data_IF_165318161879
#
_entry.id   IF_165318161879
#
_cell.length_a   1.000
_cell.length_b   1.000
_cell.length_c   1.000
_cell.angle_alpha   90.00
_cell.angle_beta   90.00
_cell.angle_gamma   90.00
#
_symmetry.space_group_name_H-M   'P 1'
#
loop_
_entity.id
_entity.type
_entity.pdbx_description
1 polymer ?
#
# COMPACT_ATOMS: atom_id res chain seq x y z
N UNK A 1 -0.80 46.15 12.72
CA UNK A 1 -1.10 44.91 12.93
C UNK A 1 -2.60 44.50 13.46
N UNK A 2 -3.26 43.92 13.01
CA UNK A 2 -4.37 43.90 13.37
C UNK A 2 -4.69 41.99 13.51
N UNK A 3 -4.46 41.67 14.47
CA UNK A 3 -4.63 40.17 15.39
C UNK A 3 -5.96 39.81 14.97
N UNK A 4 -6.51 39.89 13.67
CA UNK A 4 -7.92 39.48 13.35
C UNK A 4 -7.84 38.03 13.98
N UNK A 5 -8.94 37.66 14.80
CA UNK A 5 -9.31 35.92 15.03
C UNK A 5 -10.11 35.76 13.11
N UNK A 6 -10.00 34.58 12.67
CA UNK A 6 -10.59 34.17 11.35
C UNK A 6 -12.07 33.88 11.95
N UNK A 7 -12.88 33.69 10.76
CA UNK A 7 -14.32 33.12 10.68
C UNK A 7 -14.34 32.10 11.54
N UNK A 8 -14.93 31.53 12.64
CA UNK A 8 -15.05 30.83 13.24
C UNK A 8 -16.95 30.30 13.34
N UNK A 9 -16.90 28.60 12.83
CA UNK A 9 -18.03 28.28 13.49
C UNK A 9 -17.74 27.03 13.89
N UNK A 10 -18.49 26.55 14.82
CA UNK A 10 -18.32 25.73 16.02
C UNK A 10 -19.69 24.60 16.14
N UNK A 11 -19.57 23.71 15.91
CA UNK A 11 -20.36 22.47 16.31
C UNK A 11 -20.20 21.52 17.86
N UNK A 12 -21.16 21.82 18.41
CA UNK A 12 -21.06 21.06 20.55
C UNK A 12 -22.30 19.99 20.33
N UNK A 13 -21.50 19.17 21.16
CA UNK A 13 -22.54 18.01 21.96
C UNK A 13 -23.28 17.11 20.38
N UNK A 14 -24.21 16.86 20.19
CA UNK A 14 -24.86 16.15 19.39
C UNK A 14 -25.21 16.51 18.15
N UNK A 15 -24.61 17.74 17.72
CA UNK A 15 -24.38 18.59 16.72
C UNK A 15 -24.24 18.15 15.09
N UNK A 16 -25.42 18.55 14.11
CA UNK A 16 -24.68 17.64 12.70
C UNK A 16 -24.83 19.30 12.15
N UNK A 17 -23.53 19.22 11.37
CA UNK A 17 -23.09 20.08 9.91
C UNK A 17 -24.52 19.45 8.99
N UNK A 18 -25.38 19.02 9.14
CA UNK A 18 -25.95 17.80 7.95
C UNK A 18 -25.59 17.50 6.31
N UNK A 19 -26.23 18.74 5.79
CA UNK A 19 -25.51 18.59 4.25
C UNK A 19 -25.05 20.07 4.04
N UNK A 20 -24.32 20.56 4.23
CA UNK A 20 -24.35 21.93 4.79
C UNK A 20 -23.19 22.06 3.95
N UNK A 21 -22.59 23.33 2.86
CA UNK A 21 -21.53 23.64 2.35
C UNK A 21 -20.43 24.68 3.44
N UNK A 22 -19.47 24.29 3.12
CA UNK A 22 -18.57 25.53 4.48
C UNK A 22 -17.33 25.42 3.44
N UNK A 23 -17.10 26.94 3.08
CA UNK A 23 -15.76 27.22 2.95
C UNK A 23 -15.11 27.99 3.66
N UNK A 24 -13.82 27.55 4.51
CA UNK A 24 -12.76 28.21 5.45
C UNK A 24 -11.66 28.99 4.86
N UNK A 25 -11.07 29.94 4.49
CA UNK A 25 -10.32 30.65 4.08
C UNK A 25 -9.82 31.29 5.27
N UNK A 26 -8.26 31.00 5.04
CA UNK A 26 -7.16 32.04 5.85
C UNK A 26 -6.73 33.21 5.00
N UNK A 27 -6.01 33.78 6.09
CA UNK A 27 -4.65 34.75 5.14
C UNK A 27 -3.35 34.53 6.21
N UNK A 28 -2.55 36.10 6.01
CA UNK A 28 -1.53 35.49 6.04
C UNK A 28 -1.95 36.46 7.93
N UNK A 29 -1.85 35.27 8.63
CA UNK A 29 -1.81 35.06 10.00
C UNK A 29 -3.23 34.65 10.66
N UNK A 30 -4.20 34.35 9.67
CA UNK A 30 -5.33 34.00 11.03
C UNK A 30 -6.01 32.95 10.16
N UNK A 31 -6.38 31.97 10.84
CA UNK A 31 -7.17 30.39 10.12
C UNK A 31 -8.83 30.70 10.45
N UNK A 32 -9.86 31.00 9.21
CA UNK A 32 -10.93 30.36 8.81
C UNK A 32 -11.16 29.13 9.00
N UNK A 33 -11.52 28.85 10.14
CA UNK A 33 -12.06 27.31 11.02
C UNK A 33 -13.78 26.90 10.74
N UNK A 34 -13.60 25.71 10.91
CA UNK A 34 -14.94 25.00 11.61
C UNK A 34 -14.53 23.80 12.19
N UNK A 35 -15.30 23.86 13.22
CA UNK A 35 -14.46 22.71 14.73
C UNK A 35 -15.88 22.18 15.21
N UNK A 36 -15.37 20.54 15.09
CA UNK A 36 -16.51 20.13 16.20
C UNK A 36 -16.28 19.42 17.38
N UNK A 37 -17.14 19.99 18.21
CA UNK A 37 -16.30 18.96 19.80
C UNK A 37 -17.47 18.39 20.22
N UNK A 38 -17.10 17.60 20.98
CA UNK A 38 -17.67 16.42 21.85
C UNK A 38 -18.18 15.06 21.09
N UNK A 39 -19.93 15.07 20.60
CA UNK A 39 -20.21 13.86 19.56
C UNK A 39 -20.94 14.63 18.15
N UNK A 40 -20.45 15.48 18.12
CA UNK A 40 -20.71 16.75 17.00
C UNK A 40 -20.26 16.01 15.51
N UNK A 41 -21.07 15.80 14.44
CA UNK A 41 -20.76 15.07 13.07
C UNK A 41 -20.55 16.21 12.20
N UNK A 42 -19.72 15.81 11.21
CA UNK A 42 -19.87 16.50 9.66
C UNK A 42 -20.92 16.28 8.75
N UNK A 43 -21.88 15.15 8.96
CA UNK A 43 -23.01 15.16 8.36
C UNK A 43 -22.15 14.33 6.68
N UNK A 44 -23.04 14.69 6.11
CA UNK A 44 -22.75 14.57 4.75
C UNK A 44 -22.43 15.64 4.11
N UNK A 45 -21.64 17.27 4.70
CA UNK A 45 -21.43 18.19 4.65
C UNK A 45 -20.23 18.54 3.87
N UNK A 46 -19.77 19.37 2.65
CA UNK A 46 -19.03 19.67 1.84
C UNK A 46 -18.16 20.39 2.41
N UNK A 47 -16.39 20.61 2.46
CA UNK A 47 -15.73 21.54 3.16
C UNK A 47 -14.74 21.98 2.42
N UNK A 48 -14.91 22.90 2.00
CA UNK A 48 -13.25 23.47 0.85
C UNK A 48 -12.43 24.43 1.74
N UNK A 49 -11.23 23.64 2.17
CA UNK A 49 -10.23 24.63 3.63
C UNK A 49 -9.62 24.95 2.10
N UNK A 50 -8.96 26.52 2.42
CA UNK A 50 -8.33 26.99 1.09
C UNK A 50 -6.90 27.87 2.02
N UNK A 51 -6.00 28.04 1.88
CA UNK A 51 -5.10 29.30 2.51
C UNK A 51 -5.29 29.33 4.05
N UNK A 52 -4.57 28.02 4.48
CA UNK A 52 -4.61 28.49 5.42
C UNK A 52 -6.07 27.93 7.21
N UNK A 53 -7.11 28.16 6.08
CA UNK A 53 -8.34 27.45 6.82
C UNK A 53 -8.63 26.28 6.54
N UNK A 54 -9.24 25.49 7.86
CA UNK A 54 -9.19 24.14 8.01
C UNK A 54 -10.51 23.73 9.18
N UNK A 55 -10.59 22.28 9.11
CA UNK A 55 -11.77 21.69 9.79
C UNK A 55 -10.97 20.74 11.00
N UNK A 56 -11.40 20.74 12.01
CA UNK A 56 -10.51 20.49 13.18
C UNK A 56 -11.90 19.59 13.94
N UNK A 57 -11.55 18.03 14.60
CA UNK A 57 -12.53 17.44 15.33
C UNK A 57 -11.68 17.39 16.61
N UNK A 58 -12.38 17.44 17.50
CA UNK A 58 -12.11 16.96 18.65
C UNK A 58 -13.00 16.11 19.83
N UNK A 59 -12.78 15.45 20.95
CA UNK A 59 -13.39 14.75 21.28
C UNK A 59 -14.06 13.36 21.02
N UNK A 60 -14.90 12.88 20.56
CA UNK A 60 -15.69 11.75 20.11
C UNK A 60 -16.25 12.41 18.73
N UNK A 61 -15.96 13.57 18.36
CA UNK A 61 -16.65 13.52 17.03
C UNK A 61 -16.28 13.07 15.84
N UNK A 62 -17.01 13.33 14.61
CA UNK A 62 -17.00 12.35 13.79
C UNK A 62 -17.40 13.21 12.65
N UNK A 63 -16.10 12.41 11.32
CA UNK A 63 -16.55 13.49 10.22
C UNK A 63 -17.16 12.76 9.22
N UNK A 64 -17.87 11.81 9.32
CA UNK A 64 -19.31 11.39 8.92
C UNK A 64 -19.22 10.74 7.58
N UNK A 65 -20.05 11.15 6.95
CA UNK A 65 -20.02 10.87 5.07
C UNK A 65 -19.61 12.21 4.58
N UNK A 66 -18.90 13.38 5.29
CA UNK A 66 -18.13 14.48 4.49
C UNK A 66 -17.32 14.54 3.34
N UNK A 67 -17.57 15.57 2.68
CA UNK A 67 -16.12 15.72 2.10
C UNK A 67 -15.47 16.62 2.67
N UNK A 68 -14.27 16.87 2.42
CA UNK A 68 -13.16 17.76 3.07
C UNK A 68 -12.17 17.75 1.85
N UNK A 69 -11.80 18.99 1.41
CA UNK A 69 -11.07 19.37 0.07
C UNK A 69 -10.03 20.32 0.83
N UNK A 70 -9.00 19.75 1.29
CA UNK A 70 -7.94 20.82 1.56
C UNK A 70 -6.85 21.26 0.04
N UNK A 71 -6.90 22.93 0.11
CA UNK A 71 -6.32 23.21 -1.36
C UNK A 71 -5.10 23.34 -0.68
N UNK A 72 -3.99 22.94 -1.30
CA UNK A 72 -2.49 23.23 -1.24
C UNK A 72 -2.32 25.13 -1.34
N UNK A 73 -1.44 25.80 -0.77
CA UNK A 73 -0.99 27.02 -0.87
C UNK A 73 -0.86 27.17 -2.26
N UNK A 74 -0.75 28.78 -2.41
CA UNK A 74 -1.12 29.38 -4.07
C UNK A 74 0.54 30.35 -3.76
N UNK A 75 0.89 30.71 -2.70
CA UNK A 75 2.34 31.41 -2.56
C UNK A 75 2.74 30.68 -1.68
N UNK A 76 4.68 30.75 -1.75
CA UNK A 76 5.40 29.77 -0.62
C UNK A 76 5.19 30.23 1.49
N UNK A 77 4.80 31.76 1.24
CA UNK A 77 4.22 32.32 2.84
C UNK A 77 2.93 31.61 3.15
N UNK A 78 2.28 30.98 2.45
CA UNK A 78 0.67 30.48 2.75
C UNK A 78 0.45 29.25 3.05
N UNK A 79 -0.21 28.98 4.09
CA UNK A 79 -0.38 28.27 5.02
C UNK A 79 -1.18 27.64 4.10
N UNK A 80 -1.49 25.72 3.71
CA UNK A 80 -2.05 25.15 3.45
C UNK A 80 -3.20 25.21 3.78
N UNK A 81 -4.84 24.43 3.20
CA UNK A 81 -5.90 23.80 3.83
C UNK A 81 -5.36 22.90 4.51
N UNK A 82 -6.22 22.76 5.63
CA UNK A 82 -5.82 21.45 6.25
C UNK A 82 -7.34 21.05 6.80
N UNK A 83 -7.38 19.34 7.45
CA UNK A 83 -8.31 18.81 8.10
C UNK A 83 -7.32 18.22 9.12
N UNK A 84 -7.95 18.45 10.53
CA UNK A 84 -7.17 17.61 11.54
C UNK A 84 -8.41 16.96 12.36
N UNK A 85 -7.75 15.36 13.42
CA UNK A 85 -8.52 14.60 14.10
C UNK A 85 -7.73 14.34 15.12
N UNK A 86 -8.41 15.25 16.61
CA UNK A 86 -7.35 14.98 17.91
C UNK A 86 -8.59 13.72 18.45
N UNK A 87 -7.64 14.02 19.95
CA UNK A 87 -8.21 13.30 20.59
C UNK A 87 -8.96 11.49 20.27
N UNK A 88 -10.25 11.83 20.20
CA UNK A 88 -10.74 10.37 19.87
C UNK A 88 -12.08 9.97 18.30
N UNK A 89 -11.54 11.79 18.01
CA UNK A 89 -12.61 11.81 16.54
C UNK A 89 -12.40 10.81 15.62
N UNK A 90 -13.60 10.53 14.71
CA UNK A 90 -13.25 10.00 13.53
C UNK A 90 -13.26 10.23 12.36
N UNK A 91 -12.89 10.18 10.83
CA UNK A 91 -12.40 10.33 9.98
C UNK A 91 -14.10 9.86 9.51
N UNK A 92 -14.39 8.60 10.42
CA UNK A 92 -16.12 7.83 9.64
C UNK A 92 -15.74 7.29 8.32
N UNK A 93 -16.51 7.41 7.43
CA UNK A 93 -16.45 6.90 5.81
C UNK A 93 -16.26 8.79 5.30
N UNK A 94 -15.48 9.40 5.74
CA UNK A 94 -15.27 10.44 5.12
C UNK A 94 -14.83 10.27 3.25
N UNK A 95 -14.96 11.39 2.71
CA UNK A 95 -13.85 11.44 1.66
C UNK A 95 -12.61 12.92 1.74
N UNK A 96 -11.56 12.44 2.14
CA UNK A 96 -10.41 13.39 2.49
C UNK A 96 -9.56 13.67 1.36
N UNK A 97 -9.34 14.70 0.84
CA UNK A 97 -8.83 14.95 -0.38
C UNK A 97 -8.25 16.47 -0.02
N UNK A 98 -6.68 15.98 -0.43
CA UNK A 98 -5.52 16.93 -0.53
C UNK A 98 -4.99 17.34 -1.47
N UNK A 99 -5.05 18.66 -1.98
CA UNK A 99 -4.52 19.14 -2.92
C UNK A 99 -3.07 19.55 -3.27
N UNK A 100 -2.12 19.16 -4.06
CA UNK A 100 -0.87 19.50 -3.99
C UNK A 100 -0.71 21.58 -3.91
N UNK A 101 0.36 21.98 -3.99
CA UNK A 101 0.18 23.32 -3.57
C UNK A 101 0.96 24.10 -5.05
N UNK A 102 0.49 25.27 -5.42
CA UNK A 102 1.01 25.57 -6.90
C UNK A 102 2.34 25.88 -6.93
N UNK A 103 3.23 26.00 -8.01
CA UNK A 103 4.69 25.93 -8.15
C UNK A 103 5.35 25.26 -7.32
N UNK A 104 5.03 23.98 -6.91
CA UNK A 104 5.88 23.61 -5.56
C UNK A 104 6.28 23.96 -4.08
N UNK A 105 4.64 24.72 -3.86
CA UNK A 105 5.06 25.50 -2.43
C UNK A 105 3.95 24.14 -1.82
N UNK A 106 3.62 24.68 -0.25
CA UNK A 106 3.50 23.67 0.19
C UNK A 106 1.89 23.08 0.05
N UNK A 107 1.60 21.77 0.14
CA UNK A 107 0.59 21.08 -0.57
C UNK A 107 -0.23 20.82 0.73
N UNK A 108 -1.78 20.83 -0.16
CA UNK A 108 -2.67 20.53 1.27
C UNK A 108 -2.43 19.35 2.68
N UNK A 109 -3.11 19.71 3.66
CA UNK A 109 -2.54 19.03 4.87
C UNK A 109 -3.97 17.82 5.68
N UNK A 110 -3.82 16.31 5.83
CA UNK A 110 -4.73 15.98 6.50
C UNK A 110 -3.94 15.18 7.51
N UNK A 111 -4.28 15.28 8.97
CA UNK A 111 -3.34 15.24 10.16
C UNK A 111 -4.52 14.10 11.08
N UNK A 112 -4.11 12.68 11.17
CA UNK A 112 -4.40 12.16 12.80
C UNK A 112 -3.71 12.40 13.62
N UNK A 113 -4.08 12.83 14.53
CA UNK A 113 -3.13 13.23 15.69
C UNK A 113 -3.77 12.10 17.23
N UNK A 114 -2.91 12.09 17.96
CA UNK A 114 -3.10 11.24 19.36
C UNK A 114 -4.24 9.92 19.22
N UNK A 115 -5.39 9.59 19.81
CA UNK A 115 -6.20 8.98 19.48
C UNK A 115 -7.14 8.65 18.39
N UNK A 116 -7.43 9.44 17.35
CA UNK A 116 -8.36 9.57 16.56
C UNK A 116 -7.84 8.29 15.16
N UNK A 117 -8.90 8.19 14.67
CA UNK A 117 -9.63 7.21 13.71
C UNK A 117 -9.64 7.58 12.47
N UNK A 118 -9.14 7.26 11.21
CA UNK A 118 -9.18 6.89 10.40
C UNK A 118 -10.73 6.29 9.81
N UNK A 119 -11.28 5.25 10.23
CA UNK A 119 -12.05 4.55 9.86
C UNK A 119 -12.26 3.92 8.74
N UNK A 120 -13.07 4.22 7.38
CA UNK A 120 -13.43 3.41 6.39
C UNK A 120 -13.10 4.76 5.53
N UNK A 121 -12.58 5.76 5.92
CA UNK A 121 -12.67 6.84 5.26
C UNK A 121 -11.31 6.95 3.61
N UNK A 122 -12.02 7.29 3.10
CA UNK A 122 -10.86 7.64 1.86
C UNK A 122 -10.12 9.03 1.65
N UNK A 123 -8.72 8.71 1.20
CA UNK A 123 -7.58 9.90 0.99
C UNK A 123 -7.42 9.89 -0.12
N UNK A 124 -7.18 10.89 -0.49
CA UNK A 124 -6.94 11.06 -1.92
C UNK A 124 -5.64 12.12 -2.08
N UNK A 125 -4.38 12.02 -2.35
CA UNK A 125 -3.37 12.86 -2.09
C UNK A 125 -2.75 13.19 -3.87
N UNK A 126 -2.70 14.11 -3.88
CA UNK A 126 -1.89 14.99 -5.47
C UNK A 126 -0.81 15.77 -4.90
N UNK A 127 0.09 15.46 -5.96
CA UNK A 127 1.35 16.51 -5.52
C UNK A 127 2.34 16.11 -4.71
N UNK A 128 2.22 17.44 -4.11
CA UNK A 128 2.72 17.77 -2.83
C UNK A 128 2.46 17.68 -1.36
N UNK A 129 1.32 17.09 -1.83
CA UNK A 129 0.09 17.11 -0.33
C UNK A 129 0.62 15.93 0.29
N UNK A 130 -0.22 15.99 1.88
CA UNK A 130 0.30 15.34 2.67
C UNK A 130 -0.80 14.75 3.46
N UNK A 131 -0.80 13.44 3.94
CA UNK A 131 -1.21 12.59 5.12
C UNK A 131 -0.36 12.83 6.31
N UNK A 132 -0.21 12.64 7.44
CA UNK A 132 0.46 12.85 8.21
C UNK A 132 0.22 12.18 9.53
N UNK A 133 0.29 10.98 10.37
CA UNK A 133 0.11 10.24 11.16
C UNK A 133 1.42 10.23 12.45
N UNK A 134 2.03 11.36 12.49
CA UNK A 134 3.39 11.23 13.09
C UNK A 134 3.12 11.19 14.57
N UNK A 135 2.19 12.54 14.78
CA UNK A 135 1.70 12.72 16.37
C UNK A 135 0.57 11.71 16.65
N UNK A 136 0.54 10.75 15.85
CA UNK A 136 -0.81 9.63 16.58
C UNK A 136 -0.06 9.03 18.04
N UNK A 137 -0.92 8.73 18.67
CA UNK A 137 -0.37 7.82 20.30
C UNK A 137 -0.88 6.67 20.08
N UNK A 138 -1.68 5.98 19.71
CA UNK A 138 -2.26 4.56 19.19
C UNK A 138 -1.18 3.59 18.67
N UNK A 139 -1.34 2.36 18.12
CA UNK A 139 -0.05 1.30 17.49
C UNK A 139 0.03 1.69 16.16
N UNK A 140 -1.11 2.78 15.53
CA UNK A 140 -1.33 3.27 13.97
C UNK A 140 -2.73 3.96 13.84
N UNK A 141 -3.01 4.74 12.95
CA UNK A 141 -3.95 5.05 12.00
C UNK A 141 -4.73 4.08 10.67
N UNK A 142 -5.99 3.91 11.21
CA UNK A 142 -6.54 2.85 9.88
C UNK A 142 -7.27 3.59 9.23
N UNK A 143 -7.38 3.48 7.79
CA UNK A 143 -8.01 3.98 7.00
C UNK A 143 -8.73 3.58 5.88
N UNK A 144 -9.95 3.61 5.20
CA UNK A 144 -10.42 3.17 3.95
C UNK A 144 -9.48 2.87 3.19
N UNK A 145 -9.39 3.64 2.17
CA UNK A 145 -8.34 3.78 1.12
C UNK A 145 -7.16 4.86 0.72
N UNK A 146 -5.94 4.40 0.04
CA UNK A 146 -5.34 5.75 -0.24
C UNK A 146 -5.26 5.88 -1.55
N UNK A 147 -4.79 6.51 -2.25
CA UNK A 147 -5.49 7.06 -3.44
C UNK A 147 -4.20 8.10 -4.29
N UNK A 148 -3.63 8.29 -5.02
CA UNK A 148 -2.82 9.30 -6.27
C UNK A 148 -1.46 9.48 -5.62
N UNK A 149 -0.56 10.76 -5.59
CA UNK A 149 0.24 10.67 -5.95
C UNK A 149 1.39 12.14 -4.77
N UNK A 150 0.32 12.02 -3.85
CA UNK A 150 1.31 13.26 -2.10
C UNK A 150 1.71 12.09 -1.14
N UNK A 151 2.28 12.96 -0.59
CA UNK A 151 3.50 12.35 0.70
C UNK A 151 2.53 11.33 1.75
N UNK A 152 2.75 10.49 2.36
CA UNK A 152 2.33 10.09 3.53
C UNK A 152 3.44 9.85 4.53
N UNK A 153 3.41 10.54 5.87
CA UNK A 153 4.68 10.69 6.80
C UNK A 153 3.65 9.79 7.60
N UNK A 154 4.77 8.81 8.47
CA UNK A 154 4.28 7.75 9.19
C UNK A 154 5.42 7.91 10.53
N UNK A 155 5.83 8.83 10.58
CA UNK A 155 7.10 8.52 11.63
C UNK A 155 7.03 7.78 12.26
N UNK A 156 6.82 6.58 13.53
CA UNK A 156 7.22 5.31 13.82
C UNK A 156 6.01 4.98 14.46
N UNK A 157 5.09 5.19 13.45
CA UNK A 157 3.49 4.76 13.29
C UNK A 157 2.81 3.54 11.99
N UNK A 158 2.13 2.86 12.46
CA UNK A 158 1.67 2.09 11.05
C UNK A 158 0.71 2.50 10.77
N UNK A 159 0.13 2.51 9.80
CA UNK A 159 -0.59 2.73 8.47
C UNK A 159 -1.04 1.57 8.04
N UNK A 160 -2.61 1.56 8.96
CA UNK A 160 -3.48 0.57 8.04
C UNK A 160 -4.68 0.89 7.02
N UNK A 161 -4.67 -0.12 5.77
CA UNK A 161 -5.44 0.95 4.70
C UNK A 161 -5.74 -0.16 4.35
N UNK A 162 -7.47 -0.71 3.56
CA UNK A 162 -7.63 -1.17 2.80
C UNK A 162 -9.34 -1.65 3.72
N UNK A 163 -9.80 -1.04 4.63
CA UNK A 163 -10.85 -0.76 5.85
C UNK A 163 -12.35 -1.15 4.90
N UNK A 164 -12.42 -0.33 3.39
CA UNK A 164 -13.64 0.08 2.53
C UNK A 164 -13.43 -1.21 1.42
N UNK A 165 -12.04 -2.14 1.79
CA UNK A 165 -12.05 -2.84 0.18
C UNK A 165 -12.23 -1.63 -1.67
N UNK A 166 -11.60 -1.11 -1.44
CA UNK A 166 -11.55 -0.11 -2.66
C UNK A 166 -10.12 -0.57 -3.19
N UNK A 167 -9.87 -0.26 -3.94
CA UNK A 167 -8.75 -1.07 -5.32
C UNK A 167 -8.71 0.29 -5.38
N UNK A 168 -6.95 0.35 -5.35
CA UNK A 168 -6.31 1.67 -5.56
C UNK A 168 -5.01 1.69 -5.96
N UNK A 169 -4.62 2.45 -6.71
CA UNK A 169 -3.49 3.08 -6.69
C UNK A 169 -2.49 4.21 -6.51
N UNK A 170 -1.89 3.93 -5.74
CA UNK A 170 -0.73 4.82 -4.79
C UNK A 170 0.37 5.33 -5.53
N UNK A 171 0.70 6.12 -6.25
CA UNK A 171 1.76 7.07 -6.73
C UNK A 171 3.18 7.69 -6.24
N UNK A 172 1.97 8.02 -4.86
CA UNK A 172 3.09 8.78 -4.11
C UNK A 172 4.10 8.08 -3.65
N UNK A 173 4.57 9.48 -1.98
CA UNK A 173 5.85 8.36 -1.08
C UNK A 173 4.89 8.50 0.11
N UNK A 174 4.96 6.99 0.89
CA UNK A 174 5.08 6.69 1.62
C UNK A 174 6.37 7.13 2.49
N UNK A 175 6.95 7.69 3.84
CA UNK A 175 8.17 7.61 4.16
C UNK A 175 7.85 7.84 6.41
N UNK A 176 9.28 8.07 7.14
CA UNK A 176 9.14 7.96 7.87
C UNK A 176 9.36 9.21 7.78
N UNK A 177 9.60 10.24 9.73
CA UNK A 177 9.12 11.50 9.95
C UNK A 177 7.79 12.05 9.83
N UNK A 178 7.98 13.54 9.77
CA UNK A 178 6.80 14.08 9.86
C UNK A 178 6.44 15.24 10.85
N UNK A 179 5.60 15.60 11.18
CA UNK A 179 5.90 16.88 12.13
C UNK A 179 6.20 16.86 13.62
N UNK A 180 6.56 15.02 13.48
CA UNK A 180 7.06 14.33 14.93
C UNK A 180 7.89 14.25 15.06
N UNK A 181 8.72 13.94 13.34
CA UNK A 181 9.92 13.38 13.22
C UNK A 181 9.52 11.71 13.60
N UNK A 182 10.62 10.97 13.67
CA UNK A 182 10.34 9.47 14.19
C UNK A 182 10.85 8.49 12.44
N UNK A 183 11.15 7.29 12.80
CA UNK A 183 11.70 6.21 12.05
C UNK A 183 11.00 4.87 12.18
N UNK A 184 10.91 4.28 11.65
CA UNK A 184 9.80 2.86 11.95
C UNK A 184 8.58 3.22 11.62
N UNK A 185 8.04 3.89 10.79
CA UNK A 185 6.88 4.08 10.31
C UNK A 185 6.91 2.80 9.58
N UNK A 186 5.32 1.84 9.18
CA UNK A 186 5.07 1.06 8.98
C UNK A 186 3.47 1.11 8.18
N UNK A 187 3.71 -0.42 7.05
CA UNK A 187 2.38 -0.58 6.67
C UNK A 187 2.03 -1.30 7.00
N UNK A 188 0.30 -1.69 6.85
CA UNK A 188 -0.85 -3.10 7.03
C UNK A 188 -1.52 -2.80 5.76
N UNK A 189 -1.59 -3.60 5.12
CA UNK A 189 -2.90 -3.49 4.06
C UNK A 189 -3.67 -4.94 4.45
N UNK A 190 -5.19 -4.71 4.62
CA UNK A 190 -6.41 -5.17 5.00
C UNK A 190 -7.08 -4.93 4.11
N UNK A 191 -8.64 -5.85 3.84
CA UNK A 191 -9.53 -5.71 3.25
C UNK A 191 -9.35 -6.71 2.16
N UNK A 192 -9.90 -6.56 0.93
CA UNK A 192 -10.29 -7.62 -0.44
C UNK A 192 -9.74 -7.01 -1.54
N UNK A 193 -10.10 -5.06 -1.46
CA UNK A 193 -9.35 -4.62 -2.40
C UNK A 193 -7.46 -4.79 -2.46
N UNK A 194 -7.50 -4.44 -4.23
CA UNK A 194 -5.85 -4.33 -4.10
C UNK A 194 -5.71 -2.88 -4.32
N UNK A 195 -4.25 -2.75 -3.79
CA UNK A 195 -3.32 -1.99 -3.24
C UNK A 195 -1.99 -2.18 -4.24
N UNK A 196 -2.21 -1.17 -5.45
CA UNK A 196 -0.67 -0.95 -6.04
C UNK A 196 -0.04 0.52 -5.60
N UNK A 197 1.51 -0.12 -5.23
CA UNK A 197 2.56 0.72 -4.73
C UNK A 197 3.19 0.83 -6.20
N UNK A 198 3.08 2.28 -6.59
CA UNK A 198 4.05 2.24 -8.06
C UNK A 198 5.27 3.39 -8.03
N UNK A 199 5.50 3.41 -7.03
CA UNK A 199 6.60 4.30 -6.69
C UNK A 199 7.53 4.06 -5.31
N UNK A 200 8.82 4.67 -5.31
CA UNK A 200 9.92 4.44 -4.20
C UNK A 200 9.37 4.67 -3.08
N UNK A 201 9.22 3.73 -1.72
CA UNK A 201 8.65 4.08 -0.48
C UNK A 201 10.27 4.12 -0.04
N UNK A 202 10.23 5.21 1.29
CA UNK A 202 11.22 5.41 1.59
C UNK A 202 11.19 5.18 3.39
N UNK A 203 9.86 4.19 4.17
CA UNK A 203 9.96 4.36 5.34
C UNK A 203 10.71 3.04 5.74
N UNK A 204 11.01 2.84 7.23
CA UNK A 204 12.14 2.00 7.55
C UNK A 204 11.05 0.91 8.29
N UNK A 205 10.12 0.83 9.12
CA UNK A 205 9.91 -0.46 9.44
C UNK A 205 9.12 -1.19 8.59
N UNK A 206 8.39 -2.15 8.77
CA UNK A 206 7.62 -3.64 8.37
C UNK A 206 6.60 -3.13 7.16
N UNK A 207 6.03 -4.03 6.26
CA UNK A 207 5.05 -4.41 5.29
C UNK A 207 4.48 -5.74 5.95
N UNK A 208 3.17 -5.66 6.54
CA UNK A 208 2.39 -6.69 6.65
C UNK A 208 1.04 -6.68 5.41
N UNK A 209 1.17 -7.74 4.81
CA UNK A 209 0.04 -8.36 3.86
C UNK A 209 -0.56 -8.99 4.43
N UNK A 210 -1.85 -8.79 5.43
CA UNK A 210 -3.09 -9.83 5.82
C UNK A 210 -4.09 -10.65 5.36
N UNK A 211 -4.71 -9.22 3.96
CA UNK A 211 -5.57 -9.54 3.15
C UNK A 211 -5.91 -9.02 1.56
N UNK A 212 -6.45 -9.23 0.61
CA UNK A 212 -6.02 -8.99 -0.50
C UNK A 212 -5.41 -8.87 -1.41
N UNK A 213 -4.95 -7.82 -2.13
CA UNK A 213 -3.74 -7.62 -3.08
C UNK A 213 -2.87 -6.36 -2.82
N UNK A 214 -1.97 -6.67 -2.45
CA UNK A 214 -0.62 -6.02 -2.84
C UNK A 214 0.09 -6.12 -3.99
N UNK A 215 0.30 -4.94 -4.57
CA UNK A 215 1.25 -4.97 -6.34
C UNK A 215 2.40 -3.88 -5.85
N UNK A 216 3.72 -4.51 -6.03
CA UNK A 216 4.57 -3.89 -6.07
C UNK A 216 5.02 -3.58 -7.73
N UNK A 217 4.74 -2.29 -7.94
CA UNK A 217 5.30 -1.99 -9.44
C UNK A 217 6.00 -0.97 -8.97
N UNK A 218 6.74 0.06 -8.69
CA UNK A 218 7.49 0.47 -8.30
C UNK A 218 8.73 0.33 -9.66
N UNK A 219 9.74 1.61 -10.32
CA UNK A 219 10.01 1.33 -11.41
C UNK A 219 11.40 1.52 -10.82
N UNK A 220 12.03 2.18 -9.94
CA UNK A 220 13.01 2.27 -9.26
C UNK A 220 12.98 1.86 -7.00
N UNK A 221 14.43 2.28 -6.93
CA UNK A 221 13.92 1.93 -5.48
C UNK A 221 13.42 0.96 -5.13
N UNK A 222 12.42 0.57 -3.69
CA UNK A 222 11.74 -0.42 -3.28
C UNK A 222 10.13 0.22 -3.27
N UNK A 223 9.44 -0.39 -3.38
CA UNK A 223 7.84 -0.20 -3.31
C UNK A 223 7.69 -0.41 -1.92
N UNK A 224 8.27 -1.11 -0.71
CA UNK A 224 7.29 -1.12 0.60
C UNK A 224 8.87 -0.66 1.80
N UNK A 225 9.58 -0.19 1.18
CA UNK A 225 10.71 0.41 2.01
C UNK A 225 11.76 -0.23 2.31
N UNK A 226 12.84 -0.11 2.90
CA UNK A 226 13.92 -1.30 3.39
C UNK A 226 13.58 -1.83 4.64
N UNK A 227 12.35 -2.09 5.62
CA UNK A 227 12.01 -3.08 6.31
C UNK A 227 11.47 -4.57 5.81
N UNK A 228 10.86 -5.45 6.42
CA UNK A 228 10.75 -7.10 5.94
C UNK A 228 9.10 -6.74 5.44
N UNK A 229 8.90 -7.81 4.69
CA UNK A 229 7.77 -8.23 4.14
C UNK A 229 7.05 -9.02 4.75
N UNK A 230 5.66 -9.12 5.57
CA UNK A 230 5.45 -10.15 6.04
C UNK A 230 4.28 -10.68 5.20
N UNK A 231 4.11 -11.45 4.89
CA UNK A 231 2.54 -12.26 4.24
C UNK A 231 1.98 -12.71 4.62
N UNK A 232 0.95 -12.88 5.67
CA UNK A 232 0.06 -13.21 6.27
C UNK A 232 -1.25 -14.27 5.56
N UNK A 233 -1.93 -13.50 4.14
CA UNK A 233 -2.80 -13.95 3.54
C UNK A 233 -3.24 -12.39 2.35
N UNK A 234 -3.28 -13.46 1.33
CA UNK A 234 -3.92 -12.68 0.02
C UNK A 234 -2.20 -13.13 -0.82
N UNK A 235 -2.66 -11.90 -1.82
CA UNK A 235 -1.57 -11.89 -2.77
C UNK A 235 -0.58 -10.87 -3.24
N UNK A 236 0.66 -10.56 -2.64
CA UNK A 236 2.02 -10.21 -2.94
C UNK A 236 2.41 -10.78 -4.24
N UNK A 237 2.18 -9.41 -5.12
CA UNK A 237 2.67 -9.44 -6.48
C UNK A 237 3.37 -8.15 -7.45
N UNK A 238 3.56 -8.30 -9.30
CA UNK A 238 3.79 -7.22 -9.17
C UNK A 238 5.27 -7.11 -10.36
N UNK A 239 5.83 -6.60 -10.31
CA UNK A 239 6.62 -6.35 -11.38
C UNK A 239 8.07 -5.25 -10.93
N UNK A 240 7.81 -4.62 -9.32
CA UNK A 240 8.38 -4.10 -9.49
C UNK A 240 10.20 -4.33 -8.10
N UNK A 241 10.26 -3.43 -7.02
CA UNK A 241 11.60 -4.30 -6.37
C UNK A 241 11.11 -4.00 -4.90
N UNK A 242 11.64 -5.06 -3.90
CA UNK A 242 11.39 -5.02 -2.71
C UNK A 242 12.96 -5.39 -1.93
N UNK A 243 12.95 -4.11 -1.04
CA UNK A 243 14.43 -4.04 -0.50
C UNK A 243 14.61 -5.50 0.44
N UNK A 244 13.54 -4.98 1.36
CA UNK A 244 13.52 -6.23 2.87
C UNK A 244 13.31 -7.07 2.40
N UNK A 245 13.61 -8.49 3.26
CA UNK A 245 13.50 -9.59 3.17
C UNK A 245 11.74 -10.48 2.81
N UNK A 246 11.44 -11.09 2.46
CA UNK A 246 10.24 -11.41 2.55
C UNK A 246 9.53 -12.44 2.62
N UNK A 247 8.64 -12.85 3.95
CA UNK A 247 8.11 -14.03 3.93
C UNK A 247 6.94 -14.30 3.74
N UNK A 248 6.28 -15.38 3.29
CA UNK A 248 4.67 -16.07 2.86
C UNK A 248 4.33 -16.64 3.56
N UNK A 249 3.58 -16.28 4.60
CA UNK A 249 3.24 -17.12 5.35
C UNK A 249 3.25 -17.16 6.55
N UNK A 250 2.38 -18.24 7.42
CA UNK A 250 2.62 -18.27 8.75
C UNK A 250 1.21 -17.14 9.53
N UNK A 251 0.79 -17.09 8.51
CA UNK A 251 -0.88 -16.43 8.76
C UNK A 251 -2.06 -17.35 9.53
N UNK A 252 -1.61 -18.94 9.19
CA UNK A 252 -2.26 -19.93 9.96
C UNK A 252 -3.16 -20.24 9.16
N UNK A 253 -3.59 -20.05 7.85
CA UNK A 253 -4.44 -21.04 6.84
C UNK A 253 -3.87 -20.58 5.63
N UNK A 254 -4.30 -21.46 4.67
CA UNK A 254 -4.28 -21.25 3.77
C UNK A 254 -4.31 -20.07 2.72
N UNK A 255 -3.81 -19.14 2.07
CA UNK A 255 -3.95 -17.83 1.62
C UNK A 255 -3.23 -16.78 1.43
N UNK A 256 -1.67 -16.99 2.29
CA UNK A 256 -0.49 -16.61 1.97
C UNK A 256 -0.08 -16.48 0.60
N UNK A 257 -0.27 -16.06 -0.69
CA UNK A 257 0.11 -16.06 -2.04
C UNK A 257 1.53 -15.31 -2.39
N UNK A 258 2.09 -15.37 -3.20
CA UNK A 258 3.51 -14.95 -4.12
C UNK A 258 3.01 -14.92 -5.56
N UNK A 259 2.77 -14.62 -5.95
CA UNK A 259 2.36 -14.25 -7.55
C UNK A 259 3.27 -12.68 -8.40
N UNK A 260 4.35 -12.95 -9.00
CA UNK A 260 4.93 -11.94 -9.71
C UNK A 260 4.03 -11.61 -10.77
N UNK A 261 4.11 -10.78 -11.62
CA UNK A 261 3.35 -10.02 -12.38
C UNK A 261 1.95 -9.58 -12.48
N UNK A 262 1.41 -9.13 -14.00
CA UNK A 262 0.17 -8.39 -12.90
C UNK A 262 -0.75 -9.23 -12.56
N UNK A 263 -1.47 -9.73 -11.39
CA UNK A 263 -2.18 -10.13 -10.61
C UNK A 263 -4.03 -9.68 -11.05
N UNK A 264 -4.04 -9.36 -12.19
CA UNK A 264 -5.27 -8.72 -13.39
C UNK A 264 -4.96 -7.74 -14.38
N UNK A 265 -3.76 -8.24 -14.90
CA UNK A 265 -3.87 -7.90 -16.25
C UNK A 265 -3.68 -8.90 -17.76
N UNK A 266 -4.75 -9.03 -18.73
CA UNK A 266 -4.40 -10.03 -19.88
C UNK A 266 -2.66 -10.02 -20.31
N UNK A 267 -2.54 -11.52 -20.65
CA UNK A 267 -1.00 -11.93 -20.94
C UNK A 267 0.52 -11.02 -20.73
N UNK A 268 0.73 -11.36 -18.99
CA UNK A 268 1.77 -10.39 -18.39
C UNK A 268 2.42 -11.45 -17.30
N UNK A 269 2.71 -12.24 -17.66
CA UNK A 269 3.52 -13.31 -16.68
C UNK A 269 4.92 -11.54 -16.63
N UNK A 270 5.72 -11.77 -15.69
CA UNK A 270 6.66 -10.72 -15.31
C UNK A 270 7.72 -10.70 -13.83
N UNK A 271 8.60 -10.20 -14.16
CA UNK A 271 10.12 -10.51 -12.45
C UNK A 271 9.09 -9.64 -12.08
N UNK A 272 9.74 -9.97 -10.18
CA UNK A 272 9.17 -9.40 -8.97
C UNK A 272 10.76 -9.58 -8.47
N UNK A 273 11.52 -8.61 -8.00
CA UNK A 273 12.78 -8.56 -7.80
C UNK A 273 12.37 -7.93 -5.83
N UNK A 274 13.22 -9.16 -5.16
CA UNK A 274 13.36 -9.41 -3.64
C UNK A 274 14.62 -8.83 -3.65
N UNK A 275 15.32 -8.11 -2.61
CA UNK A 275 16.74 -7.76 -3.27
C UNK A 275 17.54 -8.31 -1.70
N UNK A 276 16.60 -9.33 -1.12
CA UNK A 276 17.04 -9.91 0.01
C UNK A 276 16.67 -11.09 0.13
N UNK A 277 16.46 -12.05 1.28
CA UNK A 277 16.24 -13.31 1.12
C UNK A 277 14.88 -13.54 1.25
N UNK A 278 14.04 -14.57 0.37
CA UNK A 278 13.07 -14.79 0.08
C UNK A 278 12.58 -16.10 1.21
N UNK A 279 11.76 -16.15 2.05
CA UNK A 279 10.71 -17.38 2.32
C UNK A 279 9.43 -17.73 2.24
N UNK A 280 9.45 -19.26 1.56
CA UNK A 280 7.98 -19.70 2.25
C UNK A 280 7.95 -20.75 3.36
N UNK A 281 6.72 -20.03 4.23
CA UNK A 281 6.63 -21.17 5.24
C UNK A 281 5.51 -22.51 4.58
N UNK A 282 5.17 -22.80 5.82
CA UNK A 282 4.26 -24.32 5.20
C UNK A 282 3.17 -23.85 4.56
N UNK A 283 2.00 -22.34 4.94
CA UNK A 283 0.73 -22.35 4.36
C UNK A 283 0.83 -21.50 2.97
N UNK A 284 2.01 -20.82 3.09
CA UNK A 284 2.55 -20.70 1.67
C UNK A 284 2.16 -21.37 0.40
N UNK A 285 1.72 -20.53 -0.65
CA UNK A 285 1.52 -20.59 -1.91
C UNK A 285 2.57 -19.78 -3.35
N UNK A 286 3.30 -20.47 -3.92
CA UNK A 286 4.04 -19.33 -4.72
C UNK A 286 3.19 -20.09 -6.03
N UNK A 287 2.67 -18.99 -6.33
CA UNK A 287 1.12 -18.81 -7.96
C UNK A 287 2.40 -18.47 -8.98
N UNK A 288 2.70 -19.10 -10.63
CA UNK A 288 3.52 -19.49 -11.58
C UNK A 288 2.43 -19.14 -12.73
N UNK A 289 2.92 -18.19 -13.40
CA UNK A 289 1.69 -18.01 -14.63
C UNK A 289 2.71 -18.10 -15.78
N UNK A 290 2.37 -18.95 -16.99
CA UNK A 290 2.86 -19.10 -17.95
C UNK A 290 2.43 -18.65 -19.14
N UNK A 291 2.64 -18.02 -20.22
CA UNK A 291 1.67 -18.09 -21.37
C UNK A 291 2.63 -18.75 -22.87
N UNK A 292 2.10 -19.90 -22.85
CA UNK A 292 2.63 -20.79 -23.62
C UNK A 292 2.29 -20.12 -25.54
N UNK A 293 1.80 -19.24 -25.70
CA UNK A 293 1.49 -18.38 -26.93
C UNK A 293 2.56 -17.76 -27.40
N UNK A 294 3.25 -16.90 -26.30
CA UNK A 294 4.63 -16.00 -26.09
C UNK A 294 5.71 -16.39 -25.43
N UNK A 295 5.48 -17.70 -25.08
CA UNK A 295 6.73 -18.32 -24.64
C UNK A 295 7.17 -17.14 -23.44
N UNK A 296 6.60 -16.78 -22.15
CA UNK A 296 6.68 -15.81 -21.04
C UNK A 296 5.99 -16.37 -19.89
N UNK A 297 7.17 -16.39 -18.19
CA UNK A 297 6.79 -16.86 -17.65
C UNK A 297 7.11 -15.57 -16.08
N UNK A 298 6.22 -15.66 -15.36
CA UNK A 298 6.75 -15.28 -14.15
C UNK A 298 7.81 -15.66 -13.48
N UNK A 299 8.67 -14.79 -12.71
CA UNK A 299 9.54 -14.96 -12.47
C UNK A 299 9.67 -14.11 -10.83
N UNK A 300 10.41 -15.09 -10.21
CA UNK A 300 10.95 -14.13 -9.14
C UNK A 300 12.53 -13.98 -8.58
N UNK A 301 12.64 -12.99 -8.76
CA UNK A 301 14.26 -12.53 -8.32
C UNK A 301 14.89 -12.45 -6.69
N UNK A 302 15.34 -13.35 -6.24
CA UNK A 302 15.53 -12.91 -4.67
C UNK A 302 17.34 -13.64 -4.11
N UNK A 303 17.64 -12.90 -3.25
CA UNK A 303 19.02 -13.07 -2.77
C UNK A 303 19.25 -14.30 -1.22
N UNK A 304 18.70 -15.61 -2.00
CA UNK A 304 18.35 -16.50 -1.03
C UNK A 304 16.96 -16.86 -1.27
N UNK A 305 16.94 -18.46 -1.01
CA UNK A 305 15.66 -18.67 -1.33
C UNK A 305 15.36 -20.16 -0.49
N UNK A 306 14.48 -19.83 0.61
CA UNK A 306 14.29 -21.01 1.45
C UNK A 306 12.82 -21.76 1.39
N UNK A 307 12.37 -22.78 1.23
CA UNK A 307 11.16 -23.49 1.10
C UNK A 307 10.54 -24.66 1.78
N UNK A 308 10.23 -23.68 2.88
CA UNK A 308 9.67 -24.90 3.94
C UNK A 308 8.76 -26.12 3.87
N UNK A 309 8.55 -26.80 4.37
CA UNK A 309 7.41 -27.86 4.57
C UNK A 309 6.66 -27.91 4.66
N UNK A 310 5.46 -28.14 3.86
CA UNK A 310 4.01 -27.58 4.01
C UNK A 310 3.51 -26.34 2.46
N UNK A 311 4.89 -25.77 2.12
CA UNK A 311 4.71 -24.40 1.49
C UNK A 311 4.18 -25.66 -0.66
N UNK A 312 3.30 -24.71 -0.98
CA UNK A 312 2.78 -25.26 -2.14
C UNK A 312 3.45 -24.28 -3.56
N UNK A 313 3.33 -24.60 -4.14
CA UNK A 313 3.32 -24.56 -5.95
C UNK A 313 1.86 -24.65 -6.79
N UNK A 314 1.66 -23.52 -7.33
CA UNK A 314 0.56 -23.37 -8.26
C UNK A 314 0.84 -22.60 -9.59
N UNK A 315 0.42 -23.29 -10.42
CA UNK A 315 0.49 -23.23 -12.35
C UNK A 315 -0.61 -23.23 -13.21
N UNK A 316 -0.68 -22.13 -13.34
CA UNK A 316 -1.30 -21.65 -15.01
C UNK A 316 -0.81 -21.08 -15.77
N UNK A 317 -1.35 -21.88 -17.08
CA UNK A 317 -0.39 -21.50 -18.79
C UNK A 317 -2.06 -20.40 -18.70
N UNK A 318 -1.38 -19.54 -19.03
CA UNK A 318 -2.47 -18.22 -20.04
C UNK A 318 -2.27 -18.47 -21.36
N UNK A 319 -1.54 -19.15 -21.77
CA UNK A 319 -1.77 -19.18 -23.33
C UNK A 319 -2.40 -20.95 -23.59
N UNK A 320 -2.17 -20.81 -25.10
CA UNK A 320 -2.34 -22.25 -25.53
C UNK A 320 -1.57 -22.51 -26.86
N UNK A 321 -0.37 -21.84 -26.83
CA UNK A 321 0.57 -22.53 -27.77
C UNK A 321 0.94 -23.69 -27.52
N UNK A 322 1.70 -24.53 -28.26
CA UNK A 322 3.03 -25.48 -28.15
C UNK A 322 4.09 -24.95 -28.03
N UNK A 323 4.92 -25.29 -26.65
CA UNK A 323 6.21 -24.77 -26.75
C UNK A 323 7.27 -25.95 -27.46
N UNK A 324 8.11 -25.33 -28.14
CA UNK A 324 9.47 -25.96 -28.63
C UNK A 324 9.85 -26.87 -27.31
N UNK A 325 9.79 -28.36 -27.53
CA UNK A 325 10.68 -29.02 -26.45
C UNK A 325 12.36 -28.37 -25.87
N UNK A 326 12.92 -28.19 -25.09
CA UNK A 326 14.12 -27.43 -24.67
C UNK A 326 13.57 -26.16 -24.26
N UNK A 327 12.64 -25.43 -24.12
CA UNK A 327 12.47 -23.88 -24.11
C UNK A 327 12.23 -24.49 -22.42
N UNK A 328 12.93 -23.72 -21.56
CA UNK A 328 13.23 -23.33 -20.50
C UNK A 328 12.62 -22.01 -19.49
N UNK A 329 11.73 -22.24 -18.68
CA UNK A 329 11.19 -20.90 -17.70
C UNK A 329 12.39 -21.14 -16.46
N UNK A 330 12.87 -19.99 -15.86
CA UNK A 330 13.55 -19.78 -14.63
C UNK A 330 12.18 -19.26 -13.75
N UNK A 331 11.92 -19.74 -13.15
CA UNK A 331 10.54 -19.25 -12.37
C UNK A 331 10.89 -18.84 -10.70
N UNK A 332 12.06 -19.26 -10.36
CA UNK A 332 12.81 -18.75 -9.66
C UNK A 332 14.39 -18.24 -9.59
N UNK A 333 14.70 -17.20 -9.74
CA UNK A 333 15.93 -17.27 -9.73
C UNK A 333 16.79 -16.46 -8.64
N UNK A 334 17.03 -17.08 -8.51
CA UNK A 334 18.39 -17.25 -6.57
C UNK A 334 19.76 -16.66 -6.90
N UNK A 335 19.40 -15.28 -6.42
CA UNK A 335 21.02 -14.46 -6.72
C UNK A 335 22.19 -14.98 -5.37
N UNK A 336 21.27 -15.65 -4.87
CA UNK A 336 22.36 -16.11 -3.40
C UNK A 336 23.67 -17.03 -4.18
N UNK A 337 24.42 -17.51 -3.92
CA UNK A 337 25.86 -18.63 -4.45
C UNK A 337 25.27 -20.21 -3.26
N UNK A 338 24.58 -19.83 -2.53
CA UNK A 338 24.09 -21.32 -1.88
C UNK A 338 22.60 -21.77 -2.91
N UNK A 339 22.68 -22.74 -2.58
CA UNK A 339 21.51 -23.38 -3.40
C UNK A 339 19.79 -23.02 -2.65
N UNK A 340 19.21 -23.43 -3.47
CA UNK A 340 17.22 -22.90 -3.01
C UNK A 340 17.17 -24.35 -1.74
N UNK A 341 16.96 -23.81 -0.34
CA UNK A 341 16.76 -24.65 0.97
C UNK A 341 15.38 -25.20 0.37
N UNK A 342 15.39 -26.19 0.43
CA UNK A 342 13.74 -27.44 0.16
C UNK A 342 13.49 -26.93 -0.84
N UNK A 343 11.82 -27.79 -1.02
CA UNK A 343 11.00 -27.99 -2.43
C UNK A 343 9.66 -27.61 -1.89
N UNK A 344 8.96 -27.42 -3.04
CA UNK A 344 7.71 -27.00 -2.34
C UNK A 344 6.80 -28.95 -2.54
N UNK A 345 6.29 -28.97 -1.61
CA UNK A 345 5.48 -30.30 -1.47
C UNK A 345 4.95 -31.04 -2.32
N UNK A 346 4.43 -30.32 -3.33
CA UNK A 346 3.80 -30.76 -4.81
C UNK A 346 4.48 -30.68 -5.78
N UNK A 347 5.82 -30.09 -5.94
CA UNK A 347 6.78 -30.06 -6.97
C UNK A 347 7.99 -30.34 -7.14
N UNK A 348 8.10 -31.70 -6.30
CA UNK A 348 9.38 -32.27 -6.14
C UNK A 348 10.60 -32.24 -7.30
N UNK A 349 11.58 -32.01 -7.07
CA UNK A 349 12.71 -32.06 -8.50
C UNK A 349 13.28 -33.57 -8.96
N UNK A 350 13.01 -32.93 -10.02
CA UNK A 350 12.88 -34.15 -11.38
C UNK A 350 11.77 -34.37 -11.73
N UNK A 351 10.45 -33.93 -11.08
CA UNK A 351 9.44 -34.46 -11.50
C UNK A 351 8.98 -33.77 -12.33
N UNK A 352 7.51 -34.23 -13.12
CA UNK A 352 7.19 -33.80 -14.28
C UNK A 352 5.46 -33.54 -14.37
N UNK A 353 5.20 -32.42 -15.03
CA UNK A 353 3.66 -32.10 -15.05
C UNK A 353 3.35 -31.77 -16.32
N UNK A 354 1.86 -31.95 -16.78
CA UNK A 354 1.36 -30.94 -18.17
C UNK A 354 0.22 -30.06 -17.78
N UNK A 355 0.53 -29.53 -18.61
CA UNK A 355 -1.07 -27.97 -18.68
C UNK A 355 -0.68 -27.57 -20.38
N UNK A 356 -1.73 -27.60 -20.93
CA UNK A 356 -2.52 -27.41 -21.81
C UNK A 356 -1.28 -27.95 -23.10
N UNK A 357 -1.27 -29.06 -22.92
CA UNK A 357 -0.48 -30.00 -23.87
C UNK A 357 0.51 -29.31 -23.54
N UNK A 358 1.16 -28.73 -23.01
CA UNK A 358 3.21 -29.00 -23.09
C UNK A 358 3.36 -29.80 -21.71
N UNK A 359 4.49 -30.27 -21.43
CA UNK A 359 5.32 -30.96 -20.49
C UNK A 359 5.96 -30.37 -20.07
N UNK A 360 6.33 -30.23 -18.64
CA UNK A 360 7.22 -29.31 -17.97
C UNK A 360 8.07 -30.52 -17.03
N UNK A 361 9.70 -30.64 -17.02
CA UNK A 361 10.55 -31.21 -16.33
C UNK A 361 11.00 -30.05 -15.15
N UNK A 362 10.70 -30.07 -13.96
CA UNK A 362 11.13 -29.34 -12.76
C UNK A 362 12.90 -29.73 -12.62
N UNK A 363 13.48 -28.77 -12.21
CA UNK A 363 14.67 -28.41 -12.04
C UNK A 363 15.11 -27.60 -11.16
N UNK A 364 15.51 -27.89 -9.74
CA UNK A 364 15.84 -26.78 -8.83
C UNK A 364 17.35 -26.51 -8.62
N UNK A 365 18.20 -27.15 -9.73
CA UNK A 365 19.49 -26.56 -9.93
C UNK A 365 19.59 -26.35 -11.48
N UNK A 366 19.08 -25.60 -11.81
CA UNK A 366 18.55 -24.63 -12.65
C UNK A 366 19.19 -23.67 -13.07
N UNK A 367 19.27 -22.89 -14.21
CA UNK A 367 19.92 -21.31 -14.41
C UNK A 367 21.35 -21.80 -14.24
N UNK A 368 21.85 -21.29 -13.35
CA UNK A 368 23.33 -21.11 -12.73
C UNK A 368 23.79 -22.16 -11.90
N UNK A 369 22.94 -22.80 -11.78
CA UNK A 369 23.11 -23.91 -10.46
C UNK A 369 22.05 -24.39 -9.54
N UNK A 370 21.54 -23.35 -9.01
CA UNK A 370 20.84 -22.61 -8.08
C UNK A 370 19.52 -22.31 -8.24
N UNK A 371 18.57 -22.39 -9.57
CA UNK A 371 17.36 -21.74 -9.52
C UNK A 371 16.21 -23.32 -9.88
N UNK A 372 15.24 -22.65 -9.82
CA UNK A 372 14.03 -23.25 -9.65
C UNK A 372 13.86 -23.18 -11.19
N UNK A 373 13.70 -23.77 -12.31
CA UNK A 373 13.37 -23.87 -13.58
C UNK A 373 12.31 -25.36 -14.02
N UNK A 374 11.54 -24.87 -15.06
CA UNK A 374 10.90 -25.47 -15.65
C UNK A 374 11.10 -26.29 -17.22
N UNK A 375 11.32 -26.67 -17.70
CA UNK A 375 12.21 -27.14 -18.99
C UNK A 375 11.04 -27.99 -19.86
N UNK A 376 10.94 -27.76 -21.00
CA UNK A 376 9.84 -28.33 -21.76
C UNK A 376 10.19 -29.32 -22.30
N UNK A 377 9.49 -30.61 -22.62
CA UNK A 377 9.91 -31.85 -22.82
C UNK A 377 9.36 -32.43 -24.02
N UNK A 378 9.88 -33.67 -25.00
CA UNK A 378 8.66 -34.46 -25.56
C UNK A 378 7.65 -34.86 -25.07
#
# INVERSE_FOLDING_TARGET
MFDGIGGQIMFFNASTAANGTFTNNGDNGTSGTTTFYDASTAGNGTFTNNRGGGVVFYGSSTAGNGTFTNNGAVAAVENPGFTDFYDTSSADNATLIANGGQNGVVGGSIYFVIGSSGGTARVLLSGNSNLDISRHLGPGVTVGSIKGSGNIFLGHRTLMVGNNNLSTLFSGVIQDGGISGGTGGSLTKVGTGKLILSHANIYTGGTTLRRGKLMINNTSGSGTGSGPVQVNGGWLGGQGTIAGAVTVGAGTGRGAVLSPGYLNGVDSPGALTIQSPLSFTSDATYEVEVNSSSATADEVIANGVTINTGAQFSFADLGSGTLIPGTVFTVINNTAATPIAGTFSNLLDGSMFTANGNTYQVNYDGGDGNDLTLAVIP
#
